data_IF_360289088771
#
_entry.id   IF_360289088771
#
_cell.length_a   1.000
_cell.length_b   1.000
_cell.length_c   1.000
_cell.angle_alpha   90.00
_cell.angle_beta   90.00
_cell.angle_gamma   90.00
#
_symmetry.space_group_name_H-M   'P 1'
#
loop_
_entity.id
_entity.type
_entity.pdbx_description
1 polymer ?
#
# COMPACT_ATOMS: atom_id res chain seq x y z
N UNK A 1 -33.20 66.26 -9.64
CA UNK A 1 -33.13 66.05 -11.43
C UNK A 1 -32.52 64.91 -11.99
N UNK A 2 -33.47 64.21 -12.94
CA UNK A 2 -32.96 62.81 -13.73
C UNK A 2 -32.01 63.06 -14.05
N UNK A 3 -31.09 61.59 -14.41
CA UNK A 3 -30.39 60.96 -15.60
C UNK A 3 -30.04 60.12 -15.24
N UNK A 4 -30.60 58.73 -15.24
CA UNK A 4 -30.18 57.34 -16.11
C UNK A 4 -28.83 57.07 -16.81
N UNK A 5 -28.37 56.34 -16.96
CA UNK A 5 -28.12 55.39 -18.11
C UNK A 5 -27.27 53.99 -17.61
N UNK A 6 -27.68 52.40 -17.58
CA UNK A 6 -26.50 51.82 -18.25
C UNK A 6 -26.20 51.00 -17.47
N UNK A 7 -26.77 49.43 -17.22
CA UNK A 7 -26.73 48.11 -17.11
C UNK A 7 -25.42 47.67 -17.60
N UNK A 8 -24.20 46.95 -16.93
CA UNK A 8 -23.02 46.11 -17.57
C UNK A 8 -23.10 44.87 -16.22
N UNK A 9 -23.82 43.58 -17.26
CA UNK A 9 -23.89 42.55 -16.65
C UNK A 9 -21.81 42.12 -16.94
N UNK A 10 -21.30 42.00 -15.91
CA UNK A 10 -19.53 41.18 -16.31
C UNK A 10 -20.14 39.53 -16.10
N UNK A 11 -21.10 38.61 -16.30
CA UNK A 11 -20.67 37.59 -15.91
C UNK A 11 -18.90 36.64 -16.31
N UNK A 12 -18.17 37.08 -15.13
CA UNK A 12 -17.23 36.18 -15.35
C UNK A 12 -16.88 35.36 -13.77
N UNK A 13 -17.44 33.97 -14.04
CA UNK A 13 -17.00 32.98 -14.73
C UNK A 13 -16.13 32.10 -13.90
N UNK A 14 -17.02 31.06 -12.83
CA UNK A 14 -16.59 30.21 -12.35
C UNK A 14 -15.11 30.03 -12.60
N UNK A 15 -14.05 29.98 -11.55
CA UNK A 15 -13.40 29.09 -11.32
C UNK A 15 -13.64 27.69 -10.85
N UNK A 16 -14.24 27.21 -12.26
CA UNK A 16 -14.21 25.46 -11.75
C UNK A 16 -12.78 24.86 -11.40
N UNK A 17 -12.15 25.13 -10.00
CA UNK A 17 -11.31 24.27 -9.60
C UNK A 17 -11.72 22.47 -10.20
N UNK A 18 -11.72 22.61 -11.66
CA UNK A 18 -11.27 21.26 -11.90
C UNK A 18 -9.41 21.07 -11.53
N UNK A 19 -9.58 20.69 -10.11
CA UNK A 19 -8.70 19.88 -10.15
C UNK A 19 -8.70 18.37 -10.69
N UNK A 20 -8.05 18.49 -11.66
CA UNK A 20 -7.59 17.35 -12.46
C UNK A 20 -7.27 16.62 -11.87
N UNK A 21 -8.27 15.45 -11.06
CA UNK A 21 -7.80 14.23 -10.26
C UNK A 21 -7.59 13.28 -11.59
N UNK A 22 -5.99 13.38 -11.96
CA UNK A 22 -5.21 12.75 -12.88
C UNK A 22 -6.12 11.31 -12.67
N UNK A 23 -6.96 11.20 -14.08
CA UNK A 23 -7.69 9.95 -14.18
C UNK A 23 -7.12 8.56 -13.79
N UNK A 24 -7.78 7.77 -12.89
CA UNK A 24 -6.92 6.37 -12.24
C UNK A 24 -6.88 6.00 -13.31
N UNK A 25 -7.36 5.96 -14.48
CA UNK A 25 -6.79 5.27 -15.71
C UNK A 25 -5.50 5.61 -15.91
N UNK A 26 -4.76 6.69 -16.00
CA UNK A 26 -2.87 7.10 -16.22
C UNK A 26 -2.28 6.57 -15.35
N UNK A 27 -2.78 7.25 -13.74
CA UNK A 27 -1.84 6.46 -12.81
C UNK A 27 -2.05 5.20 -12.49
N UNK A 28 -2.81 4.50 -12.50
CA UNK A 28 -2.55 2.85 -12.71
C UNK A 28 -1.43 2.33 -14.07
N UNK A 29 -1.66 2.76 -15.22
CA UNK A 29 -1.05 2.83 -16.43
C UNK A 29 0.33 2.86 -16.03
N UNK A 30 0.74 4.01 -15.79
CA UNK A 30 2.25 4.57 -15.19
C UNK A 30 2.88 3.43 -14.17
N UNK A 31 1.75 3.11 -13.33
CA UNK A 31 2.10 1.91 -12.08
C UNK A 31 2.27 0.87 -12.40
N UNK A 32 1.43 0.28 -13.42
CA UNK A 32 1.72 -1.00 -14.12
C UNK A 32 3.05 -1.22 -14.63
N UNK A 33 3.15 -0.36 -15.76
CA UNK A 33 4.03 0.06 -16.57
C UNK A 33 5.85 0.03 -15.87
N UNK A 34 5.80 1.05 -14.79
CA UNK A 34 6.97 0.87 -14.01
C UNK A 34 7.10 -0.08 -13.12
N UNK A 35 6.00 -1.04 -12.69
CA UNK A 35 6.10 -2.42 -12.08
C UNK A 35 6.71 -3.24 -13.13
N UNK A 36 5.91 -3.35 -14.04
CA UNK A 36 6.39 -4.38 -14.99
C UNK A 36 7.92 -4.03 -15.64
N UNK A 37 8.64 -2.76 -15.86
CA UNK A 37 9.70 -2.38 -15.73
C UNK A 37 10.88 -3.34 -14.84
N UNK A 38 10.59 -2.80 -13.57
CA UNK A 38 10.85 -2.96 -12.37
C UNK A 38 11.48 -4.95 -12.22
N UNK A 39 10.52 -5.69 -12.77
CA UNK A 39 10.42 -7.15 -11.95
C UNK A 39 9.74 -8.22 -13.17
N UNK A 40 10.09 -7.69 -14.10
CA UNK A 40 8.95 -8.39 -15.39
C UNK A 40 7.79 -8.53 -15.98
N UNK A 41 7.50 -9.06 -16.70
CA UNK A 41 6.04 -9.33 -16.94
C UNK A 41 5.40 -10.19 -15.46
N UNK A 42 3.98 -9.46 -15.30
CA UNK A 42 3.08 -10.06 -14.62
C UNK A 42 1.88 -10.75 -15.13
N UNK A 43 1.45 -11.60 -14.31
CA UNK A 43 0.79 -12.27 -14.35
C UNK A 43 -1.02 -12.14 -14.06
N UNK A 44 -1.97 -12.71 -14.43
CA UNK A 44 -3.45 -12.11 -14.25
C UNK A 44 -3.48 -12.26 -12.61
N UNK A 45 -3.40 -12.30 -12.03
CA UNK A 45 -3.10 -12.52 -10.02
C UNK A 45 -2.69 -11.02 -9.81
N UNK A 46 -1.25 -10.82 -10.23
CA UNK A 46 -0.58 -10.10 -10.12
C UNK A 46 -0.59 -8.56 -10.32
N UNK A 47 -1.23 -8.36 -11.60
CA UNK A 47 -2.03 -7.27 -12.32
C UNK A 47 -3.58 -6.91 -11.44
N UNK A 48 -4.37 -7.96 -11.41
CA UNK A 48 -5.30 -7.51 -9.97
C UNK A 48 -5.35 -6.90 -8.65
N UNK A 49 -3.79 -8.01 -8.30
CA UNK A 49 -4.04 -7.58 -6.97
C UNK A 49 -3.00 -5.99 -7.15
N UNK A 50 -2.07 -5.52 -8.08
CA UNK A 50 -1.20 -4.20 -8.34
C UNK A 50 -2.33 -3.22 -8.76
N UNK A 51 -3.70 -3.40 -9.09
CA UNK A 51 -4.81 -2.43 -9.66
C UNK A 51 -5.60 -2.42 -8.12
N UNK A 52 -5.59 -3.27 -7.11
CA UNK A 52 -6.20 -3.57 -5.91
C UNK A 52 -5.73 -2.91 -5.09
N UNK A 53 -3.92 -2.60 -4.72
CA UNK A 53 -3.06 -2.11 -4.43
C UNK A 53 -3.55 -0.18 -5.01
N UNK A 54 -3.38 -0.18 -5.79
CA UNK A 54 -3.62 1.66 -6.17
C UNK A 54 -4.82 1.63 -6.09
N UNK A 55 -6.22 1.28 -5.97
CA UNK A 55 -7.07 1.54 -6.05
C UNK A 55 -7.29 2.02 -4.36
N UNK A 56 -6.26 1.28 -3.52
CA UNK A 56 -6.82 0.96 -2.40
C UNK A 56 -5.71 2.44 -1.91
N UNK A 57 -5.13 2.72 -2.79
CA UNK A 57 -4.09 4.01 -2.14
C UNK A 57 -4.63 5.18 -2.66
N UNK A 58 -5.27 5.34 -3.80
CA UNK A 58 -6.08 6.49 -4.44
C UNK A 58 -6.96 6.65 -3.17
N UNK A 59 -7.51 5.64 -2.22
CA UNK A 59 -8.28 6.21 -1.25
C UNK A 59 -7.93 6.26 0.16
N UNK A 60 -7.04 5.80 0.35
CA UNK A 60 -6.52 5.97 1.93
C UNK A 60 -4.93 6.73 1.62
N UNK A 61 -4.55 6.50 0.89
CA UNK A 61 -3.24 7.57 0.27
C UNK A 61 -3.45 8.90 0.44
N UNK A 62 -2.13 9.44 -0.21
CA UNK A 62 -2.16 11.04 -0.62
C UNK A 62 -1.56 11.15 -1.40
N UNK A 63 -1.61 10.32 -2.56
CA UNK A 63 -1.41 10.68 -3.82
C UNK A 63 0.05 10.73 -4.25
N UNK A 64 1.33 10.23 -3.54
CA UNK A 64 2.58 10.08 -2.92
C UNK A 64 2.98 9.03 -3.72
N UNK A 65 3.39 9.21 -5.21
CA UNK A 65 3.97 8.10 -6.34
C UNK A 65 5.10 7.09 -5.68
N UNK A 66 6.20 7.87 -4.59
CA UNK A 66 7.22 7.14 -3.88
C UNK A 66 6.72 6.42 -2.67
N UNK A 67 5.63 7.03 -2.31
CA UNK A 67 4.91 6.48 -1.21
C UNK A 67 4.24 4.89 -1.86
N UNK A 68 3.78 5.00 -3.00
CA UNK A 68 2.82 4.14 -3.63
C UNK A 68 4.31 2.82 -4.33
N UNK A 69 5.08 3.57 -4.81
CA UNK A 69 6.24 2.75 -4.98
C UNK A 69 6.67 1.91 -4.13
N UNK A 70 6.96 2.39 -2.74
CA UNK A 70 7.28 1.87 -1.59
C UNK A 70 6.35 0.37 -1.68
N UNK A 71 5.12 0.77 -1.09
CA UNK A 71 4.16 -0.08 -1.11
C UNK A 71 4.44 -1.21 -2.13
N UNK A 72 4.35 -0.95 -3.57
CA UNK A 72 4.70 -1.82 -4.39
C UNK A 72 5.77 -2.87 -4.14
N UNK A 73 7.07 -2.45 -3.74
CA UNK A 73 8.04 -2.89 -3.73
C UNK A 73 7.92 -4.03 -2.34
N UNK A 74 7.45 -3.50 -1.61
CA UNK A 74 7.09 -4.07 -0.36
C UNK A 74 6.43 -5.27 -0.47
N UNK A 75 4.89 -4.99 -1.22
CA UNK A 75 4.27 -6.07 -1.51
C UNK A 75 4.98 -7.20 -2.67
N UNK A 76 5.85 -6.75 -3.39
CA UNK A 76 6.83 -7.68 -3.97
C UNK A 76 7.43 -8.42 -3.69
N UNK A 77 8.36 -7.95 -2.73
CA UNK A 77 8.77 -8.94 -1.71
C UNK A 77 8.51 -9.89 -1.23
N UNK A 78 7.63 -9.31 -0.33
CA UNK A 78 6.69 -10.45 0.76
C UNK A 78 5.88 -11.61 0.43
N UNK A 79 5.62 -11.20 -0.63
CA UNK A 79 4.49 -11.76 -1.85
C UNK A 79 4.31 -12.09 -2.55
N UNK A 80 5.27 -11.69 -3.72
CA UNK A 80 5.48 -11.41 -5.23
C UNK A 80 4.29 -10.86 -5.70
N UNK A 81 3.43 -10.06 -5.00
CA UNK A 81 2.07 -9.63 -5.75
C UNK A 81 1.26 -10.33 -5.37
N UNK A 82 0.76 -11.33 -4.05
CA UNK A 82 0.06 -12.09 -3.52
C UNK A 82 -0.42 -11.99 -2.81
N UNK A 83 -1.72 -12.31 -2.01
CA UNK A 83 -1.84 -12.66 -0.51
C UNK A 83 -1.91 -13.69 -0.09
N UNK A 84 -0.76 -14.16 0.37
CA UNK A 84 -0.79 -15.65 0.57
C UNK A 84 -0.43 -15.84 2.22
N UNK A 85 -0.91 -16.94 2.48
CA UNK A 85 -0.50 -17.68 3.71
C UNK A 85 1.12 -18.07 3.82
N UNK A 86 1.24 -17.74 5.44
CA UNK A 86 2.91 -17.71 5.93
C UNK A 86 2.93 -19.27 5.67
N UNK A 87 4.01 -19.74 5.18
CA UNK A 87 4.77 -21.27 4.57
C UNK A 87 5.32 -21.82 6.12
N UNK A 88 4.94 -22.65 6.88
CA UNK A 88 5.32 -23.35 8.40
C UNK A 88 6.82 -23.94 7.48
N UNK A 89 7.71 -24.06 8.61
CA UNK A 89 8.97 -24.51 7.78
C UNK A 89 9.08 -25.73 7.93
N UNK A 90 9.99 -26.48 7.55
CA UNK A 90 10.40 -27.58 8.18
C UNK A 90 10.28 -27.96 9.22
N UNK A 91 9.95 -29.27 9.93
CA UNK A 91 10.19 -29.84 10.94
C UNK A 91 12.33 -29.72 11.65
N UNK A 92 12.59 -29.35 12.48
CA UNK A 92 13.49 -29.29 12.87
C UNK A 92 14.39 -27.88 12.77
N UNK A 93 14.14 -27.07 11.71
CA UNK A 93 14.40 -25.76 11.37
C UNK A 93 15.02 -25.01 12.53
N UNK A 94 15.69 -23.98 12.62
CA UNK A 94 15.06 -22.85 13.52
C UNK A 94 13.85 -22.31 13.55
N UNK A 95 13.81 -21.29 11.84
CA UNK A 95 12.98 -20.84 11.48
C UNK A 95 11.24 -21.81 11.95
N UNK A 96 11.24 -22.98 12.15
CA UNK A 96 10.29 -23.81 12.29
C UNK A 96 9.72 -23.55 13.98
N UNK A 97 11.11 -23.39 14.92
CA UNK A 97 11.14 -23.10 16.48
C UNK A 97 11.02 -21.63 17.01
N UNK A 98 10.90 -20.74 15.59
CA UNK A 98 10.15 -19.41 16.31
C UNK A 98 8.69 -19.72 15.61
N UNK A 99 8.70 -20.10 15.01
CA UNK A 99 7.13 -20.12 14.48
C UNK A 99 6.07 -21.06 15.07
N UNK A 100 6.67 -22.19 15.62
CA UNK A 100 6.09 -23.03 16.85
C UNK A 100 5.76 -22.23 18.05
N UNK A 101 6.47 -20.79 18.76
CA UNK A 101 5.68 -19.72 19.54
C UNK A 101 4.99 -19.58 19.18
N UNK A 102 4.26 -19.24 18.01
CA UNK A 102 3.06 -18.11 17.89
C UNK A 102 2.00 -19.18 17.07
N UNK A 103 2.41 -20.48 16.35
CA UNK A 103 1.29 -21.06 15.68
C UNK A 103 0.21 -21.33 15.89
N UNK A 104 0.21 -21.71 17.43
CA UNK A 104 -0.91 -22.63 17.78
C UNK A 104 -1.78 -21.11 18.29
N UNK A 105 -1.89 -19.81 18.12
CA UNK A 105 -2.42 -18.51 18.31
C UNK A 105 -3.02 -18.10 16.66
N UNK A 106 -2.87 -18.95 16.28
CA UNK A 106 -3.84 -18.78 14.68
C UNK A 106 -3.48 -17.39 13.61
N UNK A 107 -2.47 -16.43 14.94
CA UNK A 107 -2.12 -14.75 14.33
C UNK A 107 -0.94 -14.97 12.99
N UNK A 108 -0.27 -16.12 12.71
CA UNK A 108 0.66 -15.64 11.70
C UNK A 108 0.24 -15.55 10.71
N UNK A 109 1.93 -14.90 9.67
CA UNK A 109 1.26 -14.71 8.88
C UNK A 109 0.13 -14.55 7.71
N UNK A 110 -0.75 -13.60 6.85
CA UNK A 110 -1.42 -13.19 6.07
C UNK A 110 -1.24 -11.90 5.47
N UNK A 111 -1.35 -12.43 3.99
CA UNK A 111 -1.58 -11.24 3.29
C UNK A 111 -0.36 -10.85 2.26
N UNK A 112 -0.66 -9.48 1.79
CA UNK A 112 0.66 -8.92 1.14
C UNK A 112 1.99 -8.65 2.14
N UNK A 113 1.53 -8.33 3.19
CA UNK A 113 2.94 -7.54 4.38
C UNK A 113 3.21 -8.36 5.30
N UNK A 114 2.54 -9.42 5.20
CA UNK A 114 2.09 -11.00 6.08
C UNK A 114 1.53 -10.56 7.38
N UNK A 115 1.04 -10.01 8.00
CA UNK A 115 0.03 -9.40 9.01
C UNK A 115 0.50 -10.68 10.21
N UNK A 116 0.44 -10.40 10.89
CA UNK A 116 0.89 -11.12 12.40
C UNK A 116 0.48 -10.31 13.51
N UNK A 117 0.03 -11.30 14.46
CA UNK A 117 -0.42 -10.73 15.98
C UNK A 117 -1.34 -10.46 16.11
N UNK A 118 -2.26 -10.82 16.78
CA UNK A 118 -3.59 -10.54 17.25
C UNK A 118 -3.94 -9.32 17.40
N UNK A 119 -3.15 -8.63 17.94
CA UNK A 119 -3.33 -6.91 18.13
C UNK A 119 -3.61 -5.95 16.50
N UNK A 120 -2.60 -6.52 15.67
CA UNK A 120 -2.53 -6.03 14.20
C UNK A 120 -4.02 -6.34 13.31
N UNK A 121 -4.43 -7.34 13.93
CA UNK A 121 -5.70 -8.29 12.91
C UNK A 121 -6.80 -7.37 13.89
N UNK A 122 -7.13 -7.22 14.91
CA UNK A 122 -7.96 -6.16 15.82
C UNK A 122 -7.95 -4.83 15.27
N UNK A 123 -6.81 -4.60 15.32
CA UNK A 123 -6.79 -2.81 14.59
C UNK A 123 -7.53 -2.97 13.29
N UNK A 124 -6.95 -4.01 12.42
CA UNK A 124 -7.40 -3.97 10.89
C UNK A 124 -8.94 -4.44 10.56
N UNK A 125 -9.35 -5.10 11.89
CA UNK A 125 -10.89 -5.77 11.76
C UNK A 125 -11.68 -4.50 12.04
N UNK A 126 -11.18 -3.42 13.37
CA UNK A 126 -11.53 -2.13 13.10
C UNK A 126 -12.01 -1.33 12.40
N UNK A 127 -10.79 -1.13 11.22
CA UNK A 127 -10.59 -0.53 10.13
C UNK A 127 -11.62 -0.88 8.66
N UNK A 128 -11.81 -2.06 8.97
CA UNK A 128 -12.51 -2.95 7.84
C UNK A 128 -14.07 -2.98 8.29
N UNK A 129 -14.13 -2.93 9.19
CA UNK A 129 -15.77 -3.45 9.82
C UNK A 129 -16.01 -4.66 10.05
N UNK A 130 -14.99 -5.43 9.51
CA UNK A 130 -15.03 -7.33 9.46
C UNK A 130 -14.13 -8.37 10.54
N UNK A 131 -14.99 -9.10 10.78
CA UNK A 131 -14.10 -9.82 12.42
C UNK A 131 -12.87 -10.60 11.53
N UNK A 132 -11.56 -10.16 11.26
CA UNK A 132 -10.73 -10.63 10.86
C UNK A 132 -9.94 -11.84 12.24
N UNK A 133 -10.46 -11.55 13.85
CA UNK A 133 -10.04 -12.04 14.65
C UNK A 133 -10.55 -13.95 14.72
N UNK A 134 -11.78 -13.36 14.58
CA UNK A 134 -12.48 -15.13 14.65
C UNK A 134 -12.16 -15.27 13.28
N UNK A 135 -12.30 -14.57 12.27
CA UNK A 135 -11.53 -15.24 10.50
C UNK A 135 -10.63 -14.69 10.04
N UNK A 136 -9.20 -15.00 10.60
CA UNK A 136 -8.21 -14.61 9.75
C UNK A 136 -7.82 -14.69 8.72
N UNK A 137 -8.36 -16.00 7.83
CA UNK A 137 -8.16 -16.16 6.59
C UNK A 137 -8.45 -14.95 6.03
N UNK A 138 -9.82 -14.53 5.58
CA UNK A 138 -10.48 -13.29 5.66
C UNK A 138 -8.84 -12.26 5.10
N UNK A 139 -7.92 -12.46 5.88
CA UNK A 139 -6.72 -10.96 4.92
C UNK A 139 -5.96 -12.04 4.28
N UNK A 140 -6.34 -13.23 3.65
CA UNK A 140 -6.10 -13.43 2.49
C UNK A 140 -7.13 -12.99 1.08
N UNK A 141 -8.19 -12.51 1.05
CA UNK A 141 -8.78 -12.12 -0.04
C UNK A 141 -8.26 -10.57 -0.29
N UNK A 142 -8.34 -11.12 -1.64
CA UNK A 142 -7.42 -9.37 -2.39
C UNK A 142 -8.08 -8.37 -1.67
N UNK A 143 -9.33 -7.97 -1.74
CA UNK A 143 -10.05 -7.05 -1.00
C UNK A 143 -9.89 -6.36 -0.25
N UNK A 144 -9.56 -7.48 1.04
CA UNK A 144 -9.02 -7.15 2.39
C UNK A 144 -8.05 -6.54 2.58
N UNK A 145 -6.52 -7.60 1.61
CA UNK A 145 -5.45 -8.02 1.74
C UNK A 145 -4.64 -6.53 1.42
N UNK A 146 -4.97 -5.79 0.15
CA UNK A 146 -4.63 -4.80 -0.20
C UNK A 146 -5.13 -3.27 0.79
N UNK A 147 -6.06 -3.80 1.16
CA UNK A 147 -6.94 -2.64 2.28
C UNK A 147 -5.40 -2.53 3.61
N UNK A 148 -5.73 -3.67 3.85
CA UNK A 148 -4.53 -3.81 5.01
C UNK A 148 -3.70 -3.25 4.70
N UNK A 149 -2.53 -4.00 3.88
CA UNK A 149 -1.41 -3.29 3.50
C UNK A 149 -1.40 -1.96 2.80
N UNK A 150 -1.98 -1.38 2.28
CA UNK A 150 -1.54 -0.17 2.44
C UNK A 150 -2.23 1.47 3.46
N UNK A 151 -3.42 0.55 3.97
CA UNK A 151 -3.58 1.60 5.28
C UNK A 151 -2.87 1.15 6.64
N UNK A 152 -2.68 -0.21 6.52
CA UNK A 152 -1.43 -0.20 7.43
C UNK A 152 -0.04 0.49 7.60
N UNK A 153 0.36 0.70 6.54
CA UNK A 153 1.68 1.52 5.94
C UNK A 153 1.55 2.90 6.15
N UNK A 154 0.15 3.48 5.46
CA UNK A 154 0.22 4.65 5.68
C UNK A 154 -0.15 5.69 6.87
N UNK A 155 -1.03 4.36 7.73
CA UNK A 155 -1.49 5.38 9.47
C UNK A 155 -0.01 4.39 10.00
N UNK A 156 0.62 3.22 9.90
CA UNK A 156 1.45 3.21 10.84
C UNK A 156 0.62 2.24 11.80
N UNK A 157 -0.67 1.33 11.39
CA UNK A 157 -0.82 0.48 12.13
C UNK A 157 -0.33 -1.14 12.47
N UNK A 158 0.87 -1.07 11.70
CA UNK A 158 1.24 -2.31 12.60
C UNK A 158 2.65 -1.95 13.34
N UNK A 159 3.58 -0.79 13.18
CA UNK A 159 4.74 -0.79 14.28
C UNK A 159 4.69 0.44 14.97
N UNK A 160 3.56 1.10 14.73
CA UNK A 160 3.42 2.73 15.23
C UNK A 160 4.18 3.34 14.27
N UNK A 161 5.08 2.90 12.95
CA UNK A 161 5.80 3.87 11.96
C UNK A 161 5.14 3.55 10.71
N UNK A 162 5.42 5.32 9.94
CA UNK A 162 3.93 5.77 9.03
C UNK A 162 4.98 5.45 7.56
N UNK A 163 4.89 5.88 6.41
CA UNK A 163 5.05 6.01 5.31
C UNK A 163 5.74 7.90 5.00
N UNK A 164 5.17 8.69 6.22
CA UNK A 164 5.26 9.88 5.85
C UNK A 164 6.50 10.32 7.08
N UNK A 165 6.66 9.38 7.87
CA UNK A 165 7.90 9.42 8.64
C UNK A 165 9.41 9.70 7.71
N UNK A 166 8.47 8.40 6.92
CA UNK A 166 10.34 8.32 6.02
C UNK A 166 10.15 9.04 4.63
N UNK A 167 8.97 9.10 3.81
CA UNK A 167 9.15 9.36 2.52
C UNK A 167 8.01 10.60 2.11
N UNK A 168 8.25 11.63 1.70
CA UNK A 168 7.54 12.97 1.42
C UNK A 168 7.68 13.43 -0.13
N UNK A 169 7.15 14.73 -0.84
CA UNK A 169 7.39 14.50 -1.95
C UNK A 169 8.57 15.20 -2.41
N UNK A 170 9.76 15.87 -1.46
CA UNK A 170 11.13 16.47 -1.81
C UNK A 170 11.71 15.19 -1.25
N UNK A 171 11.72 14.10 -0.21
CA UNK A 171 12.70 13.46 -0.18
C UNK A 171 12.43 11.96 0.16
N UNK A 172 12.82 10.42 -0.24
CA UNK A 172 12.52 9.24 0.20
C UNK A 172 13.55 8.56 0.65
N UNK A 173 13.55 7.66 2.08
CA UNK A 173 14.03 7.21 2.57
C UNK A 173 13.51 5.88 3.13
N UNK A 174 13.75 5.30 1.21
CA UNK A 174 13.04 4.13 1.28
C UNK A 174 14.11 2.35 2.27
N UNK A 175 15.03 2.81 2.80
CA UNK A 175 15.35 2.08 3.63
C UNK A 175 15.14 1.71 4.98
N UNK A 176 15.19 3.08 5.40
CA UNK A 176 14.34 3.31 6.96
C UNK A 176 12.49 2.79 6.73
N UNK A 177 12.44 3.14 5.82
CA UNK A 177 10.50 3.08 5.68
C UNK A 177 10.65 1.66 5.70
N UNK A 178 11.44 0.42 6.14
CA UNK A 178 11.29 -0.87 6.62
C UNK A 178 10.69 -1.16 7.84
N UNK A 179 10.93 -0.17 9.04
CA UNK A 179 10.24 -0.15 9.73
C UNK A 179 9.05 -0.19 9.89
N UNK A 180 7.97 0.43 8.76
CA UNK A 180 6.83 0.26 8.79
C UNK A 180 6.51 -1.31 8.89
N UNK A 181 6.77 -2.37 8.31
CA UNK A 181 6.79 -3.75 8.56
C UNK A 181 7.58 -4.88 9.62
N UNK A 182 8.64 -4.43 9.27
CA UNK A 182 9.45 -5.49 10.23
C UNK A 182 10.88 -5.22 10.31
N UNK A 183 11.02 -3.80 11.11
CA UNK A 183 12.42 -3.15 11.37
C UNK A 183 13.03 -3.34 10.33
N UNK A 184 14.33 -3.63 10.47
CA UNK A 184 15.17 -3.09 8.67
C UNK A 184 15.95 -4.78 8.52
N UNK A 185 14.94 -5.89 8.85
CA UNK A 185 15.42 -6.85 7.73
C UNK A 185 14.56 -6.57 6.09
N UNK A 186 15.92 -7.20 5.28
CA UNK A 186 15.94 -6.75 4.24
C UNK A 186 15.50 -5.57 3.33
N UNK A 187 16.18 -4.71 4.10
CA UNK A 187 15.97 -2.64 4.02
C UNK A 187 16.64 -2.80 3.08
N UNK A 188 17.66 -3.14 2.35
CA UNK A 188 18.32 -2.55 1.47
C UNK A 188 17.56 -3.12 -0.10
N UNK A 189 17.05 -4.69 0.18
CA UNK A 189 16.50 -5.01 -1.04
C UNK A 189 15.58 -4.66 -1.41
N UNK A 190 14.70 -3.97 -0.44
CA UNK A 190 13.40 -3.49 -0.74
C UNK A 190 13.38 -2.07 -1.49
N UNK A 191 14.60 -1.13 -0.49
CA UNK A 191 14.85 0.10 -1.26
C UNK A 191 15.16 0.12 -2.82
N UNK A 192 16.24 -1.19 -2.90
CA UNK A 192 16.81 -1.21 -4.61
C UNK A 192 15.66 -1.65 -5.39
N UNK A 193 14.28 -2.11 -4.61
CA UNK A 193 12.93 -1.98 -5.77
C UNK A 193 12.25 -0.93 -5.51
N UNK A 194 12.20 -0.45 -4.38
CA UNK A 194 11.48 1.17 -4.42
C UNK A 194 12.40 1.98 -5.19
N UNK A 195 13.46 1.53 -5.56
CA UNK A 195 14.60 2.87 -6.39
C UNK A 195 14.17 2.33 -7.74
N UNK A 196 14.09 1.33 -8.23
CA UNK A 196 13.67 0.37 -9.86
C UNK A 196 12.14 1.05 -9.58
N UNK A 197 11.31 1.13 -9.36
CA UNK A 197 9.44 1.46 -9.52
C UNK A 197 9.64 2.71 -10.01
N UNK A 198 10.39 3.64 -8.79
CA UNK A 198 10.38 5.15 -9.05
C UNK A 198 11.37 6.09 -10.18
N UNK A 199 11.78 5.00 -10.78
CA UNK A 199 13.28 5.15 -12.05
C UNK A 199 12.21 5.13 -12.95
N UNK A 200 11.28 4.19 -12.78
CA UNK A 200 10.56 3.79 -14.21
C UNK A 200 9.46 4.98 -14.66
N UNK A 201 9.24 5.50 -13.73
CA UNK A 201 7.77 6.45 -13.34
C UNK A 201 7.70 7.23 -13.77
N UNK A 202 8.87 8.25 -13.56
CA UNK A 202 10.02 9.13 -14.42
C UNK A 202 10.12 9.08 -16.25
#
# INVERSE_FOLDING_TARGET
MNKNTKIGLGVLSGLLLFSLKKSTSSTYKMALNATVAAFGKLDSVQIKSLKGIINAFDKYGDGDGSKLAYIIATAWHESRLRPIKEWRASLGTPLRAIQDKYWHTGFYGRGFVQLTWQNNYRKMSEFLGVDLVNNPDLALKPEYATKILVYGMVNGSFTGKKLSDYISPSYSDFYNARRIVNGLDKAQLINDYAIKVVSYNA
#
